data_IF_295214630847
#
_entry.id   IF_295214630847
#
_cell.length_a   1.000
_cell.length_b   1.000
_cell.length_c   1.000
_cell.angle_alpha   90.00
_cell.angle_beta   90.00
_cell.angle_gamma   90.00
#
_symmetry.space_group_name_H-M   'P 1'
#
loop_
_entity.id
_entity.type
_entity.pdbx_description
1 polymer ?
#
# COMPACT_ATOMS: atom_id res chain seq x y z
N UNK A 1 -8.42 7.50 -8.51
CA UNK A 1 -8.81 5.86 -8.98
C UNK A 1 -7.73 5.05 -8.63
N UNK A 2 -8.14 3.91 -7.47
CA UNK A 2 -7.49 3.22 -6.24
C UNK A 2 -6.88 2.13 -7.31
N UNK A 3 -5.25 1.37 -7.50
CA UNK A 3 -5.13 0.18 -8.10
C UNK A 3 -3.78 0.00 -7.50
N UNK A 4 -3.05 -1.05 -7.52
CA UNK A 4 -2.45 -1.93 -6.91
C UNK A 4 -2.24 -3.34 -7.32
N UNK A 5 -1.01 -3.95 -7.67
CA UNK A 5 -0.94 -5.39 -8.06
C UNK A 5 0.40 -5.89 -7.32
N UNK A 6 0.44 -7.22 -7.06
CA UNK A 6 1.24 -7.86 -6.38
C UNK A 6 1.59 -9.14 -7.22
N UNK A 7 2.88 -9.48 -7.95
CA UNK A 7 2.95 -10.57 -8.66
C UNK A 7 4.06 -11.51 -8.19
N UNK A 8 3.28 -12.62 -8.03
CA UNK A 8 4.64 -13.50 -7.52
C UNK A 8 5.22 -14.32 -8.54
N UNK A 9 6.11 -15.25 -8.72
CA UNK A 9 6.79 -15.43 -9.76
C UNK A 9 8.35 -16.20 -9.08
N UNK A 10 8.49 -17.42 -10.05
CA UNK A 10 9.32 -18.35 -9.00
C UNK A 10 11.07 -17.60 -8.60
N UNK A 11 11.34 -16.25 -9.17
CA UNK A 11 12.17 -15.66 -8.63
C UNK A 11 12.06 -14.68 -7.63
N UNK A 12 11.08 -14.51 -7.29
CA UNK A 12 10.20 -13.56 -6.29
C UNK A 12 9.20 -12.83 -6.64
N UNK A 13 8.89 -11.81 -6.07
CA UNK A 13 7.82 -10.97 -5.89
C UNK A 13 7.74 -9.34 -6.61
N UNK A 14 6.81 -9.09 -7.48
CA UNK A 14 7.12 -7.42 -7.93
C UNK A 14 5.66 -6.97 -6.93
N UNK A 15 5.66 -6.07 -6.92
CA UNK A 15 4.68 -5.18 -6.77
C UNK A 15 4.82 -3.35 -6.98
N UNK A 16 3.67 -2.66 -7.22
CA UNK A 16 2.85 -1.74 -7.85
C UNK A 16 1.97 -1.71 -6.95
N UNK A 17 1.91 -0.09 -7.19
CA UNK A 17 0.58 0.83 -7.12
C UNK A 17 0.51 2.49 -6.98
N UNK A 18 -0.87 2.41 -8.02
CA UNK A 18 -0.72 4.24 -7.79
C UNK A 18 -1.19 4.94 -6.31
N UNK A 19 -1.33 6.02 -6.92
CA UNK A 19 -0.82 7.24 -5.66
C UNK A 19 -3.00 8.31 -5.73
N UNK A 20 -3.29 8.12 -6.91
CA UNK A 20 -4.77 9.06 -6.46
C UNK A 20 -5.08 8.43 -5.80
N UNK A 21 -5.83 9.57 -4.59
CA UNK A 21 -6.78 8.51 -3.26
C UNK A 21 -7.99 10.03 -3.69
N UNK A 22 -9.20 9.18 -3.13
CA UNK A 22 -10.34 9.92 -2.84
C UNK A 22 -9.95 9.94 -1.34
N UNK A 23 -10.20 11.06 -0.90
CA UNK A 23 -9.89 11.52 0.93
C UNK A 23 -11.45 12.37 1.36
N UNK A 24 -11.98 12.67 0.36
CA UNK A 24 -13.62 13.47 0.65
C UNK A 24 -13.92 13.62 -0.52
N UNK A 25 -15.41 14.80 -0.44
CA UNK A 25 -15.77 15.13 -1.45
C UNK A 25 -14.81 16.24 -2.00
N UNK A 26 -14.56 16.16 -3.11
CA UNK A 26 -13.77 17.74 -3.53
C UNK A 26 -12.59 17.27 -3.43
N UNK A 27 -12.00 16.41 -2.97
CA UNK A 27 -11.08 16.21 -2.08
C UNK A 27 -9.75 14.90 -2.70
N UNK A 28 -9.60 15.03 -3.95
CA UNK A 28 -8.61 13.85 -4.01
C UNK A 28 -7.11 14.25 -4.67
N UNK A 29 -6.26 13.71 -3.94
CA UNK A 29 -4.62 13.83 -3.29
C UNK A 29 -4.22 12.75 -3.36
N UNK A 30 -3.09 12.72 -3.27
CA UNK A 30 -1.65 11.57 -3.90
C UNK A 30 -1.41 10.97 -2.37
N UNK A 31 -1.32 9.56 -2.15
CA UNK A 31 -0.97 9.11 -0.75
C UNK A 31 -0.31 8.26 -1.02
N UNK A 32 0.54 7.83 -0.54
CA UNK A 32 1.02 6.18 -0.73
C UNK A 32 0.31 5.18 -0.43
N UNK A 33 -0.04 4.33 -1.38
CA UNK A 33 -0.20 2.97 -1.24
C UNK A 33 0.01 1.81 -1.46
N UNK A 34 1.77 1.97 -0.51
CA UNK A 34 2.89 1.23 -0.49
C UNK A 34 3.52 1.09 0.48
N UNK A 35 3.29 -0.12 1.48
CA UNK A 35 4.23 0.21 2.53
C UNK A 35 5.17 -0.85 2.54
N UNK A 36 6.50 -0.73 3.35
CA UNK A 36 7.62 -1.84 3.09
C UNK A 36 7.94 -2.08 4.81
N UNK A 37 7.89 -3.04 5.47
CA UNK A 37 8.24 -3.43 6.78
C UNK A 37 9.54 -4.43 6.54
N UNK A 38 10.21 -4.71 7.82
CA UNK A 38 10.96 -5.85 7.42
C UNK A 38 12.30 -5.97 8.41
N UNK A 39 13.44 -6.64 8.33
CA UNK A 39 15.05 -6.71 9.01
C UNK A 39 15.66 -6.71 7.84
N UNK A 40 16.52 -6.11 7.06
CA UNK A 40 17.40 -6.16 6.66
C UNK A 40 18.18 -7.27 6.22
N UNK A 41 18.51 -7.99 5.05
CA UNK A 41 18.61 -9.49 5.42
C UNK A 41 18.30 -10.68 5.89
N UNK A 42 16.16 -9.97 6.28
CA UNK A 42 16.37 -11.40 7.32
C UNK A 42 14.82 -11.48 6.82
N UNK A 43 14.16 -10.65 6.84
CA UNK A 43 12.45 -10.86 6.21
C UNK A 43 12.08 -9.40 5.69
N UNK A 44 11.14 -9.79 4.65
CA UNK A 44 10.63 -8.17 4.26
C UNK A 44 9.23 -8.70 4.20
N UNK A 45 8.35 -7.23 4.59
CA UNK A 45 6.48 -7.59 4.31
C UNK A 45 6.61 -6.39 2.98
N UNK A 46 5.51 -6.26 2.21
CA UNK A 46 5.09 -5.41 1.93
C UNK A 46 4.03 -5.21 1.29
N UNK A 47 2.85 -4.03 1.87
CA UNK A 47 1.65 -4.15 2.11
C UNK A 47 0.78 -2.98 1.59
N UNK A 48 -0.01 -3.26 0.32
CA UNK A 48 -0.37 -2.29 -0.59
C UNK A 48 -2.20 -2.34 -0.37
N UNK A 49 -2.32 -0.61 -0.51
CA UNK A 49 -3.90 -0.69 0.69
C UNK A 49 -4.55 -0.45 -0.87
N UNK A 50 -5.57 -0.55 -0.59
CA UNK A 50 -6.86 -0.14 -1.26
C UNK A 50 -8.38 0.22 -0.65
N UNK A 51 -9.80 1.07 -1.52
CA UNK A 51 -10.61 1.03 -0.49
C UNK A 51 -10.59 2.34 -0.04
N UNK A 52 -11.40 2.42 1.35
CA UNK A 52 -11.69 3.74 2.35
C UNK A 52 -10.43 4.37 2.57
N UNK A 53 -9.55 5.63 2.73
CA UNK A 53 -8.35 6.43 3.42
C UNK A 53 -8.18 6.23 4.73
N UNK A 54 -9.12 6.47 5.63
CA UNK A 54 -9.42 6.25 6.92
C UNK A 54 -8.87 4.88 7.40
N UNK A 55 -10.12 3.76 7.15
CA UNK A 55 -9.75 2.31 7.45
C UNK A 55 -8.42 2.01 7.17
N UNK A 56 -7.40 2.27 6.27
CA UNK A 56 -5.97 1.83 5.43
C UNK A 56 -5.48 2.23 6.40
N UNK A 57 -5.29 3.83 6.43
CA UNK A 57 -4.27 4.20 7.68
C UNK A 57 -4.20 4.12 8.71
N UNK A 58 -5.50 3.82 9.78
CA UNK A 58 -6.06 3.38 10.82
C UNK A 58 -5.29 1.75 11.13
N UNK A 59 -5.42 0.79 9.95
CA UNK A 59 -4.54 -0.32 9.87
C UNK A 59 -3.47 -0.24 9.89
N UNK A 60 -2.45 0.45 8.90
CA UNK A 60 -1.39 0.73 8.95
C UNK A 60 -0.95 1.46 10.44
N UNK A 61 -1.43 2.05 10.86
CA UNK A 61 -1.37 2.90 11.95
C UNK A 61 -0.57 1.80 13.34
N UNK A 62 -1.65 0.74 13.40
CA UNK A 62 -1.39 -0.27 14.33
C UNK A 62 -0.62 -1.95 14.35
N UNK A 63 -0.01 -1.44 12.69
CA UNK A 63 0.76 -2.42 12.31
C UNK A 63 2.60 -1.84 11.97
N UNK A 64 2.58 -0.62 12.13
CA UNK A 64 3.90 0.24 12.71
C UNK A 64 4.37 -0.40 13.98
#
# INVERSE_FOLDING_TARGET
MTYCVAVAVDTGIVFCSDSLTNAGIDQVSTYSKMFSFGVDGEKQFVVLTAGNLATSQATLSKIK
#
